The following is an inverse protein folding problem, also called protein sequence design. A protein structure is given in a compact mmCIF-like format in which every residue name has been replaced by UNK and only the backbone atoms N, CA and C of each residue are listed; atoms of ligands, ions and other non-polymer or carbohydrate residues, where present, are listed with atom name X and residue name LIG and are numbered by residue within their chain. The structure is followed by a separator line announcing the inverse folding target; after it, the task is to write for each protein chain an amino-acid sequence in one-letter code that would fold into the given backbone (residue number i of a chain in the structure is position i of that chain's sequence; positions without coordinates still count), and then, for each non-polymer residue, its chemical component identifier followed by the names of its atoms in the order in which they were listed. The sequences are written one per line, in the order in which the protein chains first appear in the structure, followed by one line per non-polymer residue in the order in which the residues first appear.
data_IF_108512611241
#
_entry.id   IF_108512611241
#
_cell.length_a   1.000
_cell.length_b   1.000
_cell.length_c   1.000
_cell.angle_alpha   90.00
_cell.angle_beta   90.00
_cell.angle_gamma   90.00
#
_symmetry.space_group_name_H-M   'P 1'
#
loop_
_entity.id
_entity.type
_entity.pdbx_description
1 polymer ?
#
# COMPACT_ATOMS: atom_id res chain seq x y z
N UNK A 1 -60.25 3.11 -48.61
CA UNK A 1 -59.66 4.00 -48.25
C UNK A 1 -58.35 3.66 -47.05
N UNK A 2 -56.77 3.34 -47.33
CA UNK A 2 -56.21 2.28 -46.28
C UNK A 2 -56.05 3.25 -45.12
N UNK A 3 -55.49 2.31 -44.33
CA UNK A 3 -55.11 2.78 -42.59
C UNK A 3 -53.40 3.00 -43.38
N UNK A 4 -52.58 3.45 -42.20
CA UNK A 4 -51.72 3.62 -42.19
C UNK A 4 -50.87 4.03 -40.89
N UNK A 5 -51.00 3.19 -40.06
CA UNK A 5 -49.97 3.32 -38.11
C UNK A 5 -48.69 3.50 -38.78
N UNK A 6 -47.76 4.33 -38.29
CA UNK A 6 -46.74 4.38 -37.61
C UNK A 6 -46.12 3.69 -36.57
N UNK A 7 -44.80 2.17 -36.93
CA UNK A 7 -44.17 2.12 -35.63
C UNK A 7 -43.09 3.08 -35.00
N UNK A 8 -43.30 2.83 -34.03
CA UNK A 8 -42.23 2.99 -32.64
C UNK A 8 -40.53 2.89 -33.47
N UNK A 9 -40.22 3.74 -33.19
CA UNK A 9 -38.29 3.73 -32.49
C UNK A 9 -37.86 2.92 -31.82
N UNK A 10 -37.32 1.68 -32.07
CA UNK A 10 -36.62 0.89 -31.53
C UNK A 10 -35.04 0.76 -31.16
N UNK A 11 -34.89 1.46 -30.19
CA UNK A 11 -33.21 1.72 -29.66
C UNK A 11 -32.95 0.07 -29.94
N UNK A 12 -31.63 0.12 -30.23
CA UNK A 12 -31.39 -1.11 -30.59
C UNK A 12 -30.35 -1.62 -29.54
N UNK A 13 -31.08 -2.85 -28.99
CA UNK A 13 -30.94 -3.96 -27.90
C UNK A 13 -29.50 -4.82 -28.47
N UNK A 14 -28.27 -4.25 -28.51
CA UNK A 14 -27.32 -5.06 -28.51
C UNK A 14 -27.16 -6.05 -27.17
N UNK A 15 -27.39 -7.00 -27.56
CA UNK A 15 -27.51 -8.10 -26.20
C UNK A 15 -26.36 -9.41 -26.86
N UNK A 16 -25.20 -8.65 -26.14
CA UNK A 16 -23.87 -9.90 -26.13
C UNK A 16 -24.17 -11.41 -25.86
N UNK A 17 -24.66 -12.73 -26.42
CA UNK A 17 -24.70 -13.95 -25.51
C UNK A 17 -23.75 -13.90 -24.58
N UNK A 18 -24.05 -14.38 -22.86
CA UNK A 18 -22.92 -14.78 -22.29
C UNK A 18 -22.48 -13.98 -21.26
N UNK A 19 -22.96 -13.02 -21.15
CA UNK A 19 -22.55 -12.23 -19.51
C UNK A 19 -23.70 -11.83 -18.86
N UNK A 20 -24.48 -12.70 -18.48
CA UNK A 20 -25.49 -12.04 -17.14
C UNK A 20 -25.12 -11.60 -16.08
N UNK A 21 -24.77 -10.22 -16.08
CA UNK A 21 -25.21 -9.62 -14.85
C UNK A 21 -23.95 -8.59 -14.46
N UNK A 22 -23.26 -7.83 -15.49
CA UNK A 22 -22.17 -6.82 -15.24
C UNK A 22 -22.61 -5.69 -16.35
N UNK A 23 -23.25 -5.02 -16.02
CA UNK A 23 -23.46 -3.58 -16.87
C UNK A 23 -22.44 -2.91 -17.27
N UNK A 24 -21.64 -2.98 -18.49
CA UNK A 24 -20.21 -1.97 -18.49
C UNK A 24 -20.60 -0.68 -18.07
N UNK A 25 -19.97 0.09 -17.30
CA UNK A 25 -19.69 1.69 -16.88
C UNK A 25 -20.73 2.73 -17.94
N UNK A 26 -21.38 3.07 -18.29
CA UNK A 26 -21.86 3.91 -19.44
C UNK A 26 -20.57 4.74 -19.67
N UNK A 27 -20.04 4.63 -20.90
CA UNK A 27 -18.74 5.61 -21.46
C UNK A 27 -18.24 6.79 -20.92
N UNK A 28 -17.11 7.15 -20.38
CA UNK A 28 -16.71 8.33 -19.91
C UNK A 28 -16.90 9.30 -21.11
N UNK A 29 -17.46 10.67 -21.01
CA UNK A 29 -16.95 11.53 -21.83
C UNK A 29 -15.82 11.96 -21.80
N UNK A 30 -14.79 12.43 -22.87
CA UNK A 30 -13.19 12.86 -22.69
C UNK A 30 -12.96 13.49 -21.63
N UNK A 31 -13.76 14.78 -20.90
CA UNK A 31 -13.39 15.66 -20.03
C UNK A 31 -13.63 14.34 -18.35
N UNK A 32 -14.41 13.70 -18.53
CA UNK A 32 -14.55 12.80 -17.51
C UNK A 32 -13.19 12.45 -17.14
N UNK A 33 -12.94 11.57 -18.51
CA UNK A 33 -11.78 10.95 -18.41
C UNK A 33 -10.20 11.90 -17.88
N UNK A 34 -10.38 12.55 -18.46
CA UNK A 34 -9.18 13.71 -18.14
C UNK A 34 -9.16 14.51 -16.79
N UNK A 35 -10.63 14.50 -16.34
CA UNK A 35 -10.82 14.92 -14.85
C UNK A 35 -9.95 13.78 -14.38
N UNK A 36 -10.55 12.30 -14.81
CA UNK A 36 -10.48 11.36 -13.72
C UNK A 36 -8.99 10.82 -13.47
N UNK A 37 -8.49 10.61 -14.24
CA UNK A 37 -6.90 10.66 -14.57
C UNK A 37 -5.86 12.08 -13.85
N UNK A 38 -6.25 13.18 -13.95
CA UNK A 38 -6.08 14.57 -13.17
C UNK A 38 -5.89 14.20 -11.91
N UNK A 39 -7.37 13.63 -11.27
CA UNK A 39 -7.46 13.12 -9.90
C UNK A 39 -6.82 12.07 -9.19
N UNK A 40 -6.92 10.89 -9.81
CA UNK A 40 -5.67 9.76 -10.21
C UNK A 40 -4.10 10.21 -9.60
N UNK A 41 -3.93 10.95 -10.65
CA UNK A 41 -2.61 11.31 -10.60
C UNK A 41 -2.19 12.33 -9.29
N UNK A 42 -2.85 12.98 -8.65
CA UNK A 42 -3.46 13.85 -7.52
C UNK A 42 -3.07 12.80 -6.32
N UNK A 43 -3.74 11.85 -6.49
CA UNK A 43 -3.71 10.81 -5.49
C UNK A 43 -2.53 10.13 -5.01
N UNK A 44 -1.98 9.63 -6.76
CA UNK A 44 -0.69 9.05 -6.62
C UNK A 44 0.28 9.74 -6.47
N UNK A 45 0.51 10.83 -6.63
CA UNK A 45 1.85 12.17 -5.79
C UNK A 45 1.32 12.48 -4.39
N UNK A 46 0.22 12.41 -3.63
CA UNK A 46 0.45 12.03 -1.83
C UNK A 46 0.84 10.82 -1.23
N UNK A 47 0.14 9.82 -2.31
CA UNK A 47 0.36 8.98 -1.77
C UNK A 47 2.37 8.28 -2.04
N UNK A 48 2.55 8.73 -3.06
CA UNK A 48 4.02 8.74 -3.00
C UNK A 48 4.82 9.43 -2.22
N UNK A 49 4.35 10.75 -1.70
CA UNK A 49 5.11 11.31 -0.25
C UNK A 49 4.52 10.44 0.83
N UNK A 50 3.50 9.74 1.16
CA UNK A 50 3.11 9.01 2.02
C UNK A 50 4.23 7.50 2.15
N UNK A 51 4.26 7.31 0.98
CA UNK A 51 5.53 5.74 1.14
C UNK A 51 6.93 6.82 1.24
N UNK A 52 7.28 7.75 0.98
CA UNK A 52 8.81 8.15 0.88
C UNK A 52 8.79 8.23 2.63
N UNK A 53 7.43 9.39 3.10
CA UNK A 53 8.07 9.20 4.50
C UNK A 53 7.59 8.10 5.48
N UNK A 54 6.66 6.85 5.05
CA UNK A 54 7.19 5.48 5.35
C UNK A 54 8.23 4.98 5.32
N UNK A 55 8.73 4.86 4.44
CA UNK A 55 10.63 4.60 4.31
C UNK A 55 11.64 4.86 5.24
N UNK A 56 11.55 6.59 5.35
CA UNK A 56 12.53 6.80 5.96
C UNK A 56 11.89 6.91 7.52
N UNK A 57 10.85 6.21 7.64
CA UNK A 57 10.31 6.11 9.11
C UNK A 57 11.12 5.93 10.57
N UNK A 58 12.04 6.67 11.23
CA UNK A 58 12.88 5.71 12.75
C UNK A 58 12.61 4.00 12.78
N UNK A 59 11.07 4.09 13.20
CA UNK A 59 10.63 3.16 13.58
C UNK A 59 10.65 1.79 12.61
N UNK A 60 11.13 2.23 11.20
CA UNK A 60 10.93 0.84 10.44
C UNK A 60 12.29 0.15 10.86
N UNK A 61 13.38 0.74 11.21
CA UNK A 61 14.93 -0.21 11.79
C UNK A 61 14.11 -1.03 12.51
N UNK A 62 13.09 -0.33 13.52
CA UNK A 62 12.95 -1.55 14.61
C UNK A 62 11.89 -2.53 14.29
N UNK A 63 11.11 -2.50 13.26
CA UNK A 63 10.26 -3.54 13.06
C UNK A 63 11.21 -5.26 12.29
N UNK A 64 12.87 -4.72 11.84
CA UNK A 64 13.46 -5.51 11.31
C UNK A 64 14.19 -5.76 12.26
N UNK A 65 14.39 -5.59 13.53
CA UNK A 65 15.48 -6.41 14.58
C UNK A 65 14.96 -7.60 15.06
N UNK A 66 15.63 -8.78 14.88
CA UNK A 66 15.50 -10.01 15.19
C UNK A 66 15.29 -10.11 16.51
N UNK A 67 15.12 -11.39 16.84
CA UNK A 67 15.21 -11.52 18.52
C UNK A 67 14.13 -11.09 19.20
N UNK A 68 13.03 -10.68 19.34
CA UNK A 68 12.01 -10.22 19.66
C UNK A 68 11.21 -11.28 20.02
N UNK A 69 10.17 -11.54 21.10
CA UNK A 69 9.01 -12.26 21.74
C UNK A 69 8.11 -11.71 21.69
N UNK A 70 6.59 -12.72 21.52
CA UNK A 70 5.46 -12.20 22.52
C UNK A 70 4.69 -11.70 21.57
N UNK A 71 4.29 -10.28 22.27
CA UNK A 71 2.95 -9.40 21.51
C UNK A 71 4.03 -8.58 20.64
N UNK A 72 4.95 -8.52 20.59
CA UNK A 72 5.80 -7.02 20.24
C UNK A 72 6.74 -7.83 18.96
N UNK A 73 6.95 -9.07 19.07
CA UNK A 73 6.75 -9.85 17.58
C UNK A 73 5.68 -10.05 16.92
N UNK A 74 4.93 -10.26 17.32
CA UNK A 74 3.52 -10.28 16.20
C UNK A 74 3.51 -8.79 15.70
N UNK A 75 3.47 -8.04 16.50
CA UNK A 75 2.64 -6.52 16.31
C UNK A 75 3.35 -5.94 15.23
N UNK A 76 5.02 -6.36 14.91
CA UNK A 76 5.83 -5.97 14.09
C UNK A 76 5.82 -6.88 13.09
N UNK A 77 5.52 -8.14 13.11
CA UNK A 77 5.36 -8.78 11.82
C UNK A 77 4.17 -8.77 11.36
N UNK A 78 2.61 -8.48 11.70
CA UNK A 78 1.86 -7.62 10.78
C UNK A 78 1.93 -6.35 10.68
N UNK A 79 2.74 -5.68 11.17
CA UNK A 79 3.48 -4.33 10.54
C UNK A 79 4.29 -4.73 9.26
N UNK A 80 5.35 -5.29 9.46
CA UNK A 80 5.83 -5.56 8.02
C UNK A 80 5.19 -6.21 7.22
N UNK A 81 4.21 -7.34 7.18
CA UNK A 81 3.44 -7.77 6.21
C UNK A 81 2.31 -6.80 5.37
N UNK A 82 1.92 -5.53 6.31
CA UNK A 82 1.03 -4.53 5.69
C UNK A 82 1.95 -3.70 5.24
N UNK A 83 3.15 -3.33 5.25
CA UNK A 83 4.37 -2.52 4.58
C UNK A 83 4.36 -3.05 3.23
N UNK A 84 4.84 -4.63 3.47
CA UNK A 84 4.74 -5.11 1.75
C UNK A 84 3.92 -5.14 1.22
N UNK A 85 2.56 -5.31 1.67
CA UNK A 85 0.98 -5.21 0.54
C UNK A 85 1.24 -4.06 0.24
N UNK A 86 1.76 -2.72 1.04
CA UNK A 86 1.39 -1.36 0.91
C UNK A 86 2.31 -1.49 -0.64
N UNK A 87 3.51 -1.75 -0.51
CA UNK A 87 4.44 -1.68 -1.45
C UNK A 87 3.88 -1.95 -2.74
N UNK A 88 3.89 -3.64 -2.98
CA UNK A 88 2.56 -4.41 -3.83
C UNK A 88 1.89 -3.31 -4.51
N UNK A 89 0.91 -3.18 -3.50
CA UNK A 89 -0.07 -1.43 -4.12
C UNK A 89 0.17 -0.26 -5.15
N UNK A 90 1.17 -0.20 -4.40
CA UNK A 90 1.24 1.23 -4.73
C UNK A 90 2.53 0.76 -6.18
N UNK A 91 2.84 -0.51 -6.10
CA UNK A 91 3.68 -0.71 -7.61
C UNK A 91 2.46 -0.92 -8.91
N UNK A 92 1.34 -1.50 -8.15
CA UNK A 92 0.65 -1.86 -9.35
C UNK A 92 -0.09 -0.80 -9.79
N UNK A 93 -0.36 0.62 -8.56
CA UNK A 93 -1.37 1.86 -8.70
C UNK A 93 -0.47 2.65 -10.35
N UNK A 94 0.91 2.48 -9.72
CA UNK A 94 2.02 3.30 -10.80
C UNK A 94 1.98 2.75 -12.04
N UNK A 95 1.87 0.94 -12.25
CA UNK A 95 2.07 1.04 -13.32
C UNK A 95 0.72 1.06 -14.54
N UNK A 96 -0.76 0.57 -13.74
CA UNK A 96 -1.99 1.14 -14.45
C UNK A 96 -1.80 2.39 -14.76
N UNK A 97 -2.02 3.37 -13.90
CA UNK A 97 -1.73 4.88 -13.92
C UNK A 97 -1.19 5.14 -15.19
N UNK A 98 0.43 4.76 -15.23
CA UNK A 98 1.05 5.02 -16.39
C UNK A 98 0.46 4.43 -17.75
N UNK A 99 -0.05 3.19 -17.46
CA UNK A 99 -1.31 2.66 -18.60
C UNK A 99 -2.02 3.41 -19.19
N UNK A 100 -2.87 4.34 -18.55
CA UNK A 100 -4.01 5.11 -19.11
C UNK A 100 -3.48 6.20 -19.10
N UNK A 101 -2.06 6.38 -18.49
CA UNK A 101 -1.81 8.20 -19.48
C UNK A 101 -1.23 7.92 -20.83
N UNK A 102 -0.88 6.90 -20.95
CA UNK A 102 -0.01 6.38 -22.26
C UNK A 102 -1.00 6.26 -23.47
N UNK A 103 -2.39 5.45 -23.19
CA UNK A 103 -2.92 5.17 -23.41
C UNK A 103 -4.08 6.82 -24.59
N UNK A 104 -4.24 7.65 -22.77
CA UNK A 104 -4.56 8.85 -23.04
C UNK A 104 -3.75 9.59 -24.38
N UNK A 105 -2.75 9.53 -23.86
CA UNK A 105 -1.42 10.75 -24.76
C UNK A 105 -1.40 9.69 -26.52
N UNK A 106 -1.77 8.61 -26.84
CA UNK A 106 -1.55 8.47 -28.16
C UNK A 106 -2.43 8.94 -29.01
N UNK A 107 -3.50 9.54 -29.01
CA UNK A 107 -4.14 10.39 -29.36
C UNK A 107 -4.79 11.48 -28.84
N UNK A 108 -5.08 12.90 -29.68
CA UNK A 108 -5.20 14.34 -29.63
C UNK A 108 -7.06 13.72 -29.00
N UNK A 109 -7.67 13.56 -29.97
CA UNK A 109 -8.78 12.74 -29.89
C UNK A 109 -9.42 11.77 -29.64
N UNK A 110 -9.59 10.87 -28.48
CA UNK A 110 -9.70 9.53 -28.34
C UNK A 110 -11.54 9.47 -29.65
N UNK A 111 -11.50 7.91 -30.05
CA UNK A 111 -12.32 7.91 -30.28
C UNK A 111 -12.92 7.04 -29.88
N UNK A 112 -14.53 6.71 -29.51
CA UNK A 112 -15.90 5.36 -28.42
C UNK A 112 -14.85 4.60 -28.21
N UNK A 113 -14.51 3.79 -28.95
CA UNK A 113 -13.50 2.20 -28.68
C UNK A 113 -12.28 2.43 -27.55
N UNK A 114 -11.50 3.75 -28.04
CA UNK A 114 -10.77 4.32 -26.78
C UNK A 114 -11.05 4.88 -25.20
N UNK A 115 -12.06 5.41 -25.44
CA UNK A 115 -12.65 5.86 -24.22
C UNK A 115 -13.77 4.80 -23.80
N UNK A 116 -14.24 3.88 -24.37
CA UNK A 116 -14.70 2.68 -23.45
C UNK A 116 -13.46 1.63 -22.83
N UNK A 117 -11.80 1.66 -23.46
CA UNK A 117 -11.24 1.12 -22.74
C UNK A 117 -10.60 1.81 -21.68
N UNK A 118 -10.49 2.89 -21.67
CA UNK A 118 -10.04 4.21 -20.84
C UNK A 118 -11.29 4.44 -19.59
N UNK A 119 -12.11 4.11 -20.05
CA UNK A 119 -13.13 4.01 -19.30
C UNK A 119 -13.37 2.74 -18.41
N UNK A 120 -12.97 1.64 -18.35
CA UNK A 120 -12.65 0.19 -18.23
C UNK A 120 -11.48 0.19 -17.29
N UNK A 121 -10.29 0.67 -17.60
CA UNK A 121 -9.10 0.97 -16.97
C UNK A 121 -9.64 2.14 -15.51
N UNK A 122 -10.24 2.98 -15.51
CA UNK A 122 -10.35 4.03 -14.41
C UNK A 122 -11.42 3.31 -13.91
N UNK A 123 -12.57 2.87 -14.16
CA UNK A 123 -13.86 2.68 -13.40
C UNK A 123 -13.88 0.60 -13.02
N UNK A 124 -13.78 -0.06 -13.81
CA UNK A 124 -13.80 -1.44 -13.41
C UNK A 124 -13.08 -2.12 -12.48
N UNK A 125 -13.58 -3.07 -11.44
CA UNK A 125 -12.34 -3.21 -10.67
C UNK A 125 -11.28 -4.32 -11.21
N UNK A 126 -10.23 -3.68 -11.55
CA UNK A 126 -8.99 -4.64 -12.12
C UNK A 126 -8.29 -5.49 -11.01
N UNK A 127 -7.79 -4.42 -9.85
CA UNK A 127 -6.56 -4.97 -9.28
C UNK A 127 -7.42 -5.88 -8.14
N UNK A 128 -6.54 -7.18 -8.53
CA UNK A 128 -6.94 -8.28 -7.72
C UNK A 128 -5.96 -8.29 -6.69
N UNK A 129 -7.04 -8.08 -5.04
CA UNK A 129 -6.10 -8.13 -4.05
C UNK A 129 -6.32 -9.49 -3.11
N UNK A 130 -5.14 -10.24 -2.95
CA UNK A 130 -5.58 -11.31 -1.90
C UNK A 130 -5.34 -10.78 -0.32
N UNK A 131 -5.76 -12.39 0.36
CA UNK A 131 -6.20 -12.26 1.79
C UNK A 131 -5.10 -11.55 2.73
N UNK A 132 -3.77 -11.36 2.04
CA UNK A 132 -2.85 -10.94 2.54
C UNK A 132 -2.78 -9.05 2.33
N UNK A 133 -3.59 -8.94 1.48
CA UNK A 133 -3.73 -7.49 1.25
C UNK A 133 -2.52 -7.04 -0.06
N UNK A 134 -1.90 -8.45 -0.64
CA UNK A 134 -1.14 -8.42 -1.78
C UNK A 134 -1.86 -8.63 -3.30
N UNK A 135 -0.98 -7.55 -3.87
CA UNK A 135 -1.54 -7.56 -5.61
C UNK A 135 -1.30 -9.26 -6.00
N UNK A 136 -2.23 -9.89 -6.62
CA UNK A 136 -1.97 -11.02 -7.10
C UNK A 136 -1.80 -10.75 -8.49
N UNK A 137 -0.64 -11.19 -8.94
CA UNK A 137 -0.46 -11.52 -10.51
C UNK A 137 -1.25 -12.52 -11.35
N UNK A 138 -1.70 -13.71 -10.63
CA UNK A 138 -2.85 -14.79 -11.31
C UNK A 138 -4.15 -14.88 -10.18
N UNK A 139 -4.98 -14.16 -10.88
CA UNK A 139 -6.09 -14.44 -9.72
C UNK A 139 -6.76 -15.22 -10.33
N UNK A 140 -7.48 -15.78 -9.46
CA UNK A 140 -8.62 -16.51 -9.50
C UNK A 140 -9.88 -16.17 -9.82
N UNK A 141 -10.62 -17.22 -9.98
CA UNK A 141 -12.06 -16.60 -10.70
C UNK A 141 -12.66 -15.97 -8.99
N UNK A 142 -13.78 -15.30 -9.03
CA UNK A 142 -13.79 -14.85 -8.18
C UNK A 142 -13.09 -14.00 -6.93
N UNK A 143 -11.77 -13.69 -7.06
CA UNK A 143 -11.15 -12.64 -6.48
C UNK A 143 -11.30 -11.19 -6.47
N UNK A 144 -11.28 -10.68 -4.73
CA UNK A 144 -11.71 -9.49 -4.91
C UNK A 144 -11.10 -8.92 -5.60
N UNK A 145 -11.97 -7.88 -6.23
CA UNK A 145 -11.23 -6.85 -7.29
C UNK A 145 -10.99 -5.46 -7.04
N UNK A 146 -10.13 -4.43 -6.73
CA UNK A 146 -10.53 -3.33 -6.82
C UNK A 146 -10.19 -2.08 -7.97
N UNK A 147 -11.12 -1.01 -7.76
CA UNK A 147 -10.66 0.01 -9.07
C UNK A 147 -10.02 1.04 -8.49
N UNK A 148 -9.30 1.40 -9.74
CA UNK A 148 -7.92 2.27 -9.80
C UNK A 148 -8.34 3.09 -8.10
N UNK A 149 -9.02 4.02 -8.07
CA UNK A 149 -9.48 5.38 -7.09
C UNK A 149 -9.58 4.21 -5.65
N UNK A 150 -10.33 3.45 -5.66
CA UNK A 150 -10.61 2.58 -3.99
C UNK A 150 -8.90 2.28 -3.72
N UNK A 151 -8.11 1.24 -4.90
CA UNK A 151 -7.03 1.22 -4.33
C UNK A 151 -6.41 2.11 -3.97
N UNK A 152 -6.39 3.15 -4.52
CA UNK A 152 -5.73 4.67 -3.62
C UNK A 152 -5.91 5.11 -2.61
N UNK A 153 -7.20 5.14 -2.30
CA UNK A 153 -7.73 5.38 -1.20
C UNK A 153 -7.33 4.35 0.24
N UNK A 154 -7.23 3.08 -0.42
CA UNK A 154 -7.25 2.23 0.60
C UNK A 154 -5.35 2.72 0.73
N UNK A 155 -5.13 3.25 0.11
CA UNK A 155 -2.86 2.99 -0.01
C UNK A 155 -2.78 4.40 1.19
N UNK A 156 -3.39 5.60 0.64
CA UNK A 156 -3.33 6.46 1.50
C UNK A 156 -3.90 5.96 2.64
N UNK A 157 -5.12 5.45 3.27
CA UNK A 157 -5.27 5.12 4.47
C UNK A 157 -4.29 4.36 5.65
N UNK A 158 -3.97 3.06 4.55
CA UNK A 158 -3.11 2.13 5.22
C UNK A 158 -1.79 2.80 5.23
N UNK A 159 -0.98 3.64 4.63
CA UNK A 159 -0.02 4.52 4.85
C UNK A 159 0.21 5.26 5.74
N UNK A 160 -0.76 5.87 6.01
CA UNK A 160 -1.33 6.87 7.84
C UNK A 160 -1.26 5.58 8.53
N UNK A 161 -2.07 4.81 8.51
CA UNK A 161 -1.66 3.65 9.33
C UNK A 161 -0.42 2.97 10.04
N UNK A 162 0.43 2.57 9.11
CA UNK A 162 1.17 1.93 9.18
C UNK A 162 2.50 2.84 9.76
N UNK A 163 2.22 4.63 9.52
CA UNK A 163 3.72 5.60 9.80
C UNK A 163 2.65 5.40 11.56
N UNK A 164 1.93 5.18 11.30
CA UNK A 164 1.38 6.08 13.18
C UNK A 164 1.36 4.60 14.11
N UNK A 165 1.63 3.43 13.30
CA UNK A 165 2.16 1.64 13.85
C UNK A 165 3.37 1.69 14.40
N UNK A 166 4.51 2.73 13.23
CA UNK A 166 5.57 3.00 13.34
C UNK A 166 6.16 3.98 14.77
N UNK A 167 5.58 4.84 14.69
CA UNK A 167 5.40 5.84 15.18
C UNK A 167 5.21 5.31 17.08
N UNK A 168 4.25 4.84 17.41
CA UNK A 168 3.84 3.81 18.37
C UNK A 168 5.17 3.20 19.01
N UNK A 169 5.85 1.95 18.29
CA UNK A 169 6.98 1.23 18.22
C UNK A 169 8.64 2.33 18.16
N UNK A 170 8.30 2.83 17.71
CA UNK A 170 9.19 4.03 18.03
C UNK A 170 9.74 4.42 19.28
N UNK A 171 8.59 4.91 19.82
CA UNK A 171 7.92 5.97 21.05
C UNK A 171 8.50 4.50 22.37
N UNK A 172 7.53 3.40 22.37
CA UNK A 172 7.85 2.10 22.84
C UNK A 172 9.45 1.82 23.27
N UNK A 173 10.02 1.70 21.85
CA UNK A 173 11.52 1.42 21.81
C UNK A 173 12.14 2.51 22.32
N UNK A 174 11.94 3.61 22.31
CA UNK A 174 12.73 4.82 23.02
C UNK A 174 12.22 4.78 24.22
N UNK A 175 11.05 4.68 25.06
CA UNK A 175 10.64 4.33 26.38
C UNK A 175 11.74 2.80 27.11
N UNK A 176 11.97 1.97 26.52
CA UNK A 176 12.70 0.98 27.01
C UNK A 176 14.08 1.38 26.84
N UNK A 177 14.55 2.47 26.01
CA UNK A 177 16.13 2.54 26.01
C UNK A 177 16.16 3.48 27.53
N UNK A 178 15.38 4.57 27.60
CA UNK A 178 15.33 5.63 28.84
C UNK A 178 15.17 4.66 30.25
N UNK A 179 14.12 3.38 29.82
CA UNK A 179 13.82 2.82 31.60
C UNK A 179 15.30 1.90 31.51
N UNK A 180 15.98 1.73 30.93
CA UNK A 180 16.80 0.14 31.40
C UNK A 180 18.07 0.73 30.69
N UNK A 181 18.46 1.78 30.49
CA UNK A 181 19.96 2.29 29.91
C UNK A 181 20.79 2.30 31.52
N UNK A 182 19.94 3.43 32.83
CA UNK A 182 20.81 3.81 33.77
C UNK A 182 21.09 1.72 34.84
N UNK A 183 20.04 0.76 34.45
CA UNK A 183 20.07 -0.16 35.04
C UNK A 183 21.53 -1.04 34.31
N UNK A 184 21.72 -1.00 32.67
CA UNK A 184 22.51 -1.55 31.96
C UNK A 184 24.25 -0.88 32.11
N UNK A 185 23.91 0.52 32.25
CA UNK A 185 25.08 0.94 32.85
C UNK A 185 25.96 0.52 34.29
N UNK A 186 24.60 0.22 35.24
CA UNK A 186 25.02 -0.32 36.55
C UNK A 186 25.52 -1.87 36.54
N UNK A 187 25.24 -2.40 35.69
CA UNK A 187 25.53 -3.64 35.32
C UNK A 187 26.93 -4.03 34.59
N UNK A 188 27.23 -2.98 33.60
CA UNK A 188 28.30 -2.96 32.73
C UNK A 188 29.00 -2.01 33.76
N UNK A 189 29.39 -1.42 34.47
CA UNK A 189 30.02 -1.21 35.69
C UNK A 189 30.29 -2.27 36.69
N UNK A 190 29.68 -3.19 36.79
CA UNK A 190 29.72 -4.20 38.24
C UNK A 190 30.76 -5.79 37.38
N UNK A 191 30.28 -5.69 35.78
CA UNK A 191 31.03 -6.20 35.06
C UNK A 191 32.39 -6.09 35.49
N UNK A 192 32.63 -4.43 34.76
CA UNK A 192 34.47 -4.19 34.83
C UNK A 192 35.09 -4.06 36.52
N UNK A 193 33.97 -4.31 37.17
CA UNK A 193 34.85 -4.40 38.71
C UNK A 193 34.99 -5.81 39.34
N UNK A 194 34.32 -6.78 38.49
CA UNK A 194 34.89 -8.15 38.57
C UNK A 194 35.61 -8.54 37.60
N UNK A 195 35.82 -8.04 36.30
CA UNK A 195 37.04 -8.08 35.27
C UNK A 195 38.52 -7.69 36.05
N UNK A 196 38.54 -7.02 36.79
CA UNK A 196 39.71 -6.12 37.44
C UNK A 196 39.63 -6.37 38.63
N UNK A 197 39.23 -7.56 39.22
CA UNK A 197 39.74 -8.77 40.32
C UNK A 197 39.97 -9.86 40.02
N UNK A 198 40.20 -10.12 38.68
CA UNK A 198 40.83 -11.48 38.40
C UNK A 198 39.79 -12.56 39.02
N UNK A 199 40.11 -13.82 38.49
CA UNK A 199 39.36 -15.19 38.64
C UNK A 199 39.39 -15.41 40.60
N UNK A 200 40.33 -14.78 41.46
CA UNK A 200 41.06 -15.42 42.41
C UNK A 200 40.43 -14.41 43.43
N UNK A 201 39.56 -12.92 43.20
CA UNK A 201 39.27 -11.85 43.90
C UNK A 201 40.19 -10.87 44.12
N UNK A 202 41.62 -11.22 43.84
CA UNK A 202 42.49 -10.29 44.26
C UNK A 202 42.80 -9.09 43.10
N UNK A 203 42.89 -8.05 43.65
CA UNK A 203 43.30 -6.62 42.35
C UNK A 203 44.38 -7.28 41.57
N UNK A 204 44.09 -7.39 40.44
CA UNK A 204 45.28 -7.80 39.82
C UNK A 204 46.34 -6.83 39.56
N UNK A 205 47.65 -6.54 39.78
CA UNK A 205 48.59 -5.82 40.69
C UNK A 205 49.26 -4.99 39.71
N UNK A 206 48.36 -4.53 38.23
CA UNK A 206 49.05 -3.70 37.06
C UNK A 206 48.00 -2.41 37.62
N UNK A 207 47.71 -2.07 38.52
CA UNK A 207 47.28 -0.59 38.81
C UNK A 207 48.61 0.36 40.18
N UNK A 208 49.13 -0.17 40.09
CA UNK A 208 50.33 0.33 41.38
C UNK A 208 51.36 0.94 41.00
N UNK A 209 51.61 0.97 39.68
CA UNK A 209 53.29 2.09 38.75
C UNK A 209 52.32 2.74 37.89
#
# INVERSE_FOLDING_TARGET
MADRARPGSTAADRTVPGLTGVTAPAPLSRDEVDVAIVALGAAHDRISAAMYALDNHPGLAAVRVPGRTGRTERYAADLAAQIDALWSRFTALGTLLDQVRTLRAQRSRPGDEELAKLTWLLRAPMVPVGANGMVLDDAPPGAVRLPLMELARQLETGSADAIDRLSILDEAGSALVVRFGPPGEALARLRAAVDALGPDGAPTAACLL
#
